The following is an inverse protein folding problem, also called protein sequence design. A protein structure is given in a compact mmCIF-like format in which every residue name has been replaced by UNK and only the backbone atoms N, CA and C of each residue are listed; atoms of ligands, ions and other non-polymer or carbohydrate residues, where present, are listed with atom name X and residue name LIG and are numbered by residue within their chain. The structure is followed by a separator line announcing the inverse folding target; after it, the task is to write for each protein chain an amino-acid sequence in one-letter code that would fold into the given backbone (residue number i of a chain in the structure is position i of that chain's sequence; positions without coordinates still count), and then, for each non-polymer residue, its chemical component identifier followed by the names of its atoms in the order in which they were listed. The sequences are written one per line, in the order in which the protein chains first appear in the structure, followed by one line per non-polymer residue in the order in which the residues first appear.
data_IF_061120629515
#
_entry.id   IF_061120629515
#
_cell.length_a   1.000
_cell.length_b   1.000
_cell.length_c   1.000
_cell.angle_alpha   90.00
_cell.angle_beta   90.00
_cell.angle_gamma   90.00
#
_symmetry.space_group_name_H-M   'P 1'
#
loop_
_entity.id
_entity.type
_entity.pdbx_description
1 polymer ?
#
# COMPACT_ATOMS: atom_id res chain seq x y z
N UNK A 1 6.40 -2.33 16.27
CA UNK A 1 5.49 -1.63 15.14
C UNK A 1 4.36 -0.99 16.63
N UNK A 2 4.65 0.59 17.06
CA UNK A 2 3.93 0.78 18.01
C UNK A 2 2.20 0.99 16.92
N UNK A 3 1.62 0.32 17.82
CA UNK A 3 0.08 0.39 17.54
C UNK A 3 -0.20 2.26 17.36
N UNK A 4 -1.10 2.43 16.46
CA UNK A 4 -1.55 3.78 16.89
C UNK A 4 -2.63 4.46 17.84
N UNK A 5 -1.83 4.77 18.91
CA UNK A 5 -2.70 4.48 20.38
C UNK A 5 -3.60 5.82 20.59
N UNK A 6 -4.85 5.26 19.99
CA UNK A 6 -5.76 6.36 20.11
C UNK A 6 -5.77 7.68 19.65
N UNK A 7 -4.66 8.17 19.00
CA UNK A 7 -4.79 9.95 18.71
C UNK A 7 -6.02 9.78 17.92
N UNK A 8 -6.69 10.73 18.25
CA UNK A 8 -8.64 11.27 17.72
C UNK A 8 -8.05 12.15 16.62
N UNK A 9 -8.69 11.96 15.67
CA UNK A 9 -7.94 12.53 14.14
C UNK A 9 -9.46 13.25 14.25
N UNK A 10 -9.12 14.67 14.25
CA UNK A 10 -9.92 15.49 14.66
C UNK A 10 -10.95 15.72 13.17
N UNK A 11 -10.22 14.93 12.35
CA UNK A 11 -11.36 15.21 10.96
C UNK A 11 -11.31 14.27 10.27
N UNK A 12 -11.38 13.01 11.05
CA UNK A 12 -11.95 11.75 10.34
C UNK A 12 -13.01 11.64 9.33
N UNK A 13 -14.07 12.50 9.47
CA UNK A 13 -14.60 12.30 7.98
C UNK A 13 -13.99 12.65 6.85
N UNK A 14 -13.44 13.39 6.61
CA UNK A 14 -12.33 13.27 5.40
C UNK A 14 -11.02 12.25 5.49
N UNK A 15 -10.90 11.16 6.42
CA UNK A 15 -9.84 10.27 6.02
C UNK A 15 -10.30 9.40 5.58
N UNK A 16 -9.04 8.74 4.64
CA UNK A 16 -9.58 7.60 3.27
C UNK A 16 -8.23 6.74 4.34
N UNK A 17 -8.44 5.88 4.72
CA UNK A 17 -8.24 4.21 5.04
C UNK A 17 -8.02 3.70 4.38
N UNK A 18 -6.66 2.66 3.83
CA UNK A 18 -6.34 1.86 3.00
C UNK A 18 -5.46 0.90 3.27
N UNK A 19 -5.50 -0.23 3.35
CA UNK A 19 -4.91 -1.17 3.58
C UNK A 19 -4.18 -2.41 2.04
N UNK A 20 -3.25 -2.73 2.20
CA UNK A 20 -2.61 -3.70 1.36
C UNK A 20 -1.81 -4.45 2.11
N UNK A 21 -1.74 -5.93 1.79
CA UNK A 21 -0.93 -6.87 1.76
C UNK A 21 0.85 -6.49 2.41
N UNK A 22 1.20 -6.74 3.91
CA UNK A 22 2.30 -6.59 4.44
C UNK A 22 3.11 -7.24 3.30
N UNK A 23 2.72 -8.60 3.01
CA UNK A 23 3.91 -9.35 2.69
C UNK A 23 4.54 -8.69 0.97
N UNK A 24 3.56 -8.35 0.50
CA UNK A 24 3.94 -7.88 -0.53
C UNK A 24 5.08 -6.41 -0.48
N UNK A 25 4.46 -5.55 0.68
CA UNK A 25 4.90 -4.41 0.84
C UNK A 25 6.45 -4.86 1.76
N UNK A 26 7.32 -5.97 1.95
CA UNK A 26 8.07 -6.71 2.54
C UNK A 26 9.03 -7.23 1.45
N UNK A 27 7.93 -7.43 0.26
CA UNK A 27 9.17 -8.46 -1.26
C UNK A 27 9.15 -7.44 -1.68
N UNK A 28 8.58 -5.68 -2.12
CA UNK A 28 8.84 -5.05 -2.81
C UNK A 28 10.56 -4.21 -1.94
N UNK A 29 10.13 -3.89 -0.60
CA UNK A 29 11.27 -3.82 0.12
C UNK A 29 12.79 -4.26 -0.33
N UNK A 30 12.56 -5.81 -0.08
CA UNK A 30 13.82 -6.14 -0.60
C UNK A 30 14.09 -6.13 -1.58
N UNK A 31 12.86 -6.08 -2.91
CA UNK A 31 13.68 -5.77 -4.09
C UNK A 31 14.17 -4.34 -4.78
N UNK A 32 14.22 -3.59 -3.69
CA UNK A 32 14.86 -2.23 -4.17
C UNK A 32 16.15 -2.33 -4.08
N UNK A 33 16.49 -1.29 -4.72
CA UNK A 33 17.96 -0.92 -5.36
C UNK A 33 17.91 0.31 -5.09
N UNK A 34 19.83 0.66 -5.45
CA UNK A 34 19.99 2.22 -5.95
C UNK A 34 19.33 2.07 -6.98
N UNK A 35 18.59 3.87 -7.61
CA UNK A 35 18.33 3.99 -8.74
C UNK A 35 17.53 3.22 -9.20
N UNK A 36 16.34 2.20 -8.34
CA UNK A 36 14.90 1.40 -8.89
C UNK A 36 14.20 2.22 -10.22
N UNK A 37 14.25 1.54 -11.55
CA UNK A 37 13.38 1.93 -12.57
C UNK A 37 12.10 0.55 -12.46
N UNK A 38 10.93 0.98 -12.45
CA UNK A 38 9.55 -0.01 -12.26
C UNK A 38 8.23 0.64 -13.08
N UNK A 39 7.80 -0.50 -13.53
CA UNK A 39 6.21 0.58 -14.07
C UNK A 39 5.12 0.16 -13.00
N UNK A 40 4.48 0.71 -12.91
CA UNK A 40 3.15 0.68 -11.90
C UNK A 40 1.65 0.73 -12.34
N UNK A 41 1.09 -0.11 -12.71
CA UNK A 41 -0.31 0.08 -13.43
C UNK A 41 -1.12 0.09 -12.07
N UNK A 42 -2.21 0.74 -12.16
CA UNK A 42 -3.35 0.58 -10.99
C UNK A 42 -4.56 0.70 -12.06
N UNK A 43 -5.47 -0.09 -11.85
CA UNK A 43 -6.70 -0.75 -12.42
C UNK A 43 -7.66 -1.13 -11.23
N UNK A 44 -8.35 -0.46 -11.38
CA UNK A 44 -9.70 -0.26 -10.55
C UNK A 44 -9.04 -0.21 -8.61
N UNK A 45 -8.59 -0.90 -8.02
CA UNK A 45 -7.86 -1.92 -7.00
C UNK A 45 -7.05 -2.46 -6.70
N UNK A 46 -6.54 -3.02 -7.94
CA UNK A 46 -5.33 -4.16 -8.16
C UNK A 46 -3.95 -2.87 -8.60
N UNK A 47 -2.77 -3.64 -8.23
CA UNK A 47 -1.78 -2.66 -8.18
C UNK A 47 -0.93 -4.19 -8.73
N UNK A 48 -0.90 -3.55 -10.25
CA UNK A 48 0.72 -4.30 -10.80
C UNK A 48 2.06 -3.81 -11.08
N UNK A 49 2.89 -4.07 -10.06
CA UNK A 49 4.39 -3.43 -10.34
C UNK A 49 5.22 -4.22 -10.98
N UNK A 50 5.84 -3.44 -11.98
CA UNK A 50 7.01 -4.46 -12.68
C UNK A 50 8.26 -4.29 -12.42
N UNK A 51 8.92 -4.48 -11.98
CA UNK A 51 10.40 -4.46 -11.85
C UNK A 51 11.55 -5.53 -12.43
N UNK A 52 11.73 -4.93 -13.59
CA UNK A 52 12.89 -5.96 -14.57
C UNK A 52 11.57 -6.96 -15.24
N UNK A 53 11.99 -7.99 -15.01
CA UNK A 53 11.12 -9.35 -15.35
C UNK A 53 10.12 -9.92 -14.44
N UNK A 54 10.02 -9.63 -13.04
CA UNK A 54 9.40 -9.57 -12.05
C UNK A 54 8.14 -9.10 -11.87
N UNK A 55 6.98 -9.44 -11.72
CA UNK A 55 5.91 -8.50 -11.73
C UNK A 55 5.24 -9.10 -10.19
N UNK A 56 4.96 -8.10 -9.54
CA UNK A 56 4.47 -8.04 -7.90
C UNK A 56 3.05 -7.79 -8.48
N UNK A 57 1.53 -8.36 -7.49
CA UNK A 57 0.40 -8.24 -7.69
C UNK A 57 -0.41 -8.14 -6.18
N UNK A 58 -1.08 -6.68 -5.81
CA UNK A 58 -1.62 -6.63 -4.66
C UNK A 58 -2.77 -6.18 -4.67
N UNK A 59 -3.88 -6.12 -3.71
CA UNK A 59 -5.17 -5.55 -3.75
C UNK A 59 -4.97 -4.15 -2.94
N UNK A 60 -5.69 -3.23 -2.92
CA UNK A 60 -5.70 -2.01 -2.17
C UNK A 60 -7.22 -1.92 -1.57
N UNK A 61 -7.24 -2.18 -0.06
CA UNK A 61 -8.67 -2.20 0.50
C UNK A 61 -8.78 -1.15 0.70
N UNK A 62 -10.12 -0.72 0.53
CA UNK A 62 -10.78 0.93 0.82
C UNK A 62 -11.19 0.27 2.62
N UNK A 63 -10.80 0.28 3.79
CA UNK A 63 -11.19 0.43 5.28
C UNK A 63 -12.47 1.63 5.52
N UNK A 64 -13.37 1.49 5.90
CA UNK A 64 -14.41 1.98 6.29
C UNK A 64 -13.77 2.92 7.82
N UNK A 65 -13.80 4.17 7.43
CA UNK A 65 -14.00 4.23 9.36
C UNK A 65 -15.28 4.44 9.67
N UNK A 66 -15.12 3.49 10.49
CA UNK A 66 -16.53 3.52 11.77
C UNK A 66 -16.37 5.13 12.39
N UNK A 67 -17.42 5.96 12.30
CA UNK A 67 -17.65 6.84 13.31
C UNK A 67 -17.89 6.23 14.68
#
# INVERSE_FOLDING_TARGET
MPALRGERIHRIAALELYAMDFDWLSDLAQRLQRRTHFTLTVSERHLYLSLGEETLSAVVNRIPLRQ
#
